data_IF_454241623988
#
_entry.id   IF_454241623988
#
_cell.length_a   1.000
_cell.length_b   1.000
_cell.length_c   1.000
_cell.angle_alpha   90.00
_cell.angle_beta   90.00
_cell.angle_gamma   90.00
#
_symmetry.space_group_name_H-M   'P 1'
#
loop_
_entity.id
_entity.type
_entity.pdbx_description
1 polymer ?
#
# COMPACT_ATOMS: atom_id res chain seq x y z
N UNK A 1 25.57 0.61 -7.41
CA UNK A 1 24.40 0.12 -8.11
C UNK A 1 24.76 -0.85 -9.35
N UNK A 2 23.85 -2.20 -9.62
CA UNK A 2 24.27 -2.70 -10.62
C UNK A 2 23.48 -2.56 -11.78
N UNK A 3 24.52 -2.38 -12.75
CA UNK A 3 24.18 -2.14 -14.37
C UNK A 3 24.46 -2.84 -15.27
N UNK A 4 23.99 -2.86 -16.29
CA UNK A 4 24.51 -3.85 -17.70
C UNK A 4 26.00 -4.00 -18.32
N UNK A 5 26.64 -3.28 -17.35
CA UNK A 5 28.22 -3.30 -17.75
C UNK A 5 29.01 -3.41 -16.69
N UNK A 6 28.12 -3.50 -15.25
CA UNK A 6 28.73 -3.89 -14.07
C UNK A 6 28.11 -2.95 -13.25
N UNK A 7 28.94 -3.13 -11.56
CA UNK A 7 28.94 -2.27 -11.20
C UNK A 7 29.00 -1.09 -11.19
N UNK A 8 28.48 0.32 -10.30
CA UNK A 8 28.84 1.58 -10.37
C UNK A 8 28.26 2.05 -8.92
N UNK A 9 29.41 2.85 -9.26
CA UNK A 9 29.05 3.90 -7.24
C UNK A 9 28.61 5.75 -8.26
N UNK A 10 27.55 5.49 -6.70
CA UNK A 10 27.86 6.87 -6.91
C UNK A 10 27.03 7.21 -5.76
N UNK A 11 28.16 8.37 -5.67
CA UNK A 11 28.01 9.45 -4.49
C UNK A 11 27.38 10.27 -4.30
N UNK A 12 26.39 10.90 -3.35
CA UNK A 12 25.37 11.80 -3.35
C UNK A 12 25.39 12.06 -1.91
N UNK A 13 25.19 13.47 -1.90
CA UNK A 13 25.07 14.62 -0.11
C UNK A 13 23.77 14.05 0.78
N UNK A 14 23.32 13.86 -0.17
CA UNK A 14 21.69 12.84 1.13
C UNK A 14 20.98 11.93 -0.45
N UNK A 15 20.62 11.04 0.36
CA UNK A 15 19.95 9.67 -0.26
C UNK A 15 18.73 9.52 0.30
N UNK A 16 17.65 9.57 -0.80
CA UNK A 16 16.33 9.16 -0.51
C UNK A 16 15.82 7.27 -0.70
N UNK A 17 15.68 6.48 0.39
CA UNK A 17 14.63 5.37 0.36
C UNK A 17 13.56 5.69 -0.50
N UNK A 18 12.77 5.43 -1.47
CA UNK A 18 11.81 5.30 -1.63
C UNK A 18 11.22 3.56 -2.46
N UNK A 19 12.50 2.73 -2.06
CA UNK A 19 11.52 1.24 -2.58
C UNK A 19 10.74 0.73 -2.17
N UNK A 20 10.29 1.79 -1.13
CA UNK A 20 8.49 0.50 -0.48
C UNK A 20 9.18 -0.17 1.03
N UNK A 21 10.53 -0.68 0.66
CA UNK A 21 10.51 -2.03 1.32
C UNK A 21 11.78 -1.56 2.23
N UNK A 22 12.50 -0.59 2.46
CA UNK A 22 13.55 0.00 3.11
C UNK A 22 15.04 -0.28 2.76
N UNK A 23 15.53 -0.78 1.78
CA UNK A 23 16.08 -1.95 1.00
C UNK A 23 17.21 -1.09 1.18
N UNK A 24 17.46 0.46 0.82
CA UNK A 24 18.69 1.39 1.20
C UNK A 24 19.03 1.86 2.26
N UNK A 25 18.48 1.61 3.23
CA UNK A 25 18.05 2.04 5.31
C UNK A 25 18.70 0.65 5.49
N UNK A 26 18.26 -0.49 5.78
CA UNK A 26 18.44 -1.99 5.42
C UNK A 26 20.08 -2.16 5.09
N UNK A 27 20.16 -1.78 4.44
CA UNK A 27 21.54 -1.50 3.71
C UNK A 27 22.68 -1.14 4.01
N UNK A 28 22.32 0.31 4.91
CA UNK A 28 22.51 1.00 5.39
C UNK A 28 22.72 0.55 7.21
N UNK A 29 22.42 -0.37 7.56
CA UNK A 29 22.69 -0.83 9.03
C UNK A 29 20.91 0.02 9.73
N UNK A 30 19.92 0.50 8.70
CA UNK A 30 19.24 1.43 9.89
C UNK A 30 18.24 -0.14 10.52
N UNK A 31 17.56 0.28 11.84
CA UNK A 31 16.95 -0.15 12.32
C UNK A 31 15.10 -0.64 12.00
N UNK A 32 15.23 -1.70 11.79
CA UNK A 32 13.39 -1.73 11.31
C UNK A 32 12.65 -3.05 12.21
N UNK A 33 11.56 -2.63 11.68
CA UNK A 33 10.62 -4.11 12.22
C UNK A 33 9.38 -4.15 10.61
N UNK A 34 9.50 -5.56 11.16
CA UNK A 34 8.86 -6.11 9.75
C UNK A 34 7.48 -6.74 10.80
N UNK A 35 6.40 -6.79 9.80
CA UNK A 35 5.07 -7.11 9.75
C UNK A 35 4.42 -6.58 11.39
N UNK A 36 3.59 -7.29 12.18
CA UNK A 36 2.77 -6.98 13.18
C UNK A 36 3.76 -7.22 14.94
N UNK A 37 3.24 -6.69 15.70
CA UNK A 37 4.19 -7.46 17.05
C UNK A 37 3.02 -8.47 17.16
N UNK A 38 4.08 -9.29 18.16
CA UNK A 38 4.15 -10.75 18.60
C UNK A 38 4.70 -12.06 17.55
N UNK A 39 3.80 -12.14 16.29
CA UNK A 39 4.15 -12.84 15.09
C UNK A 39 5.15 -12.50 14.03
N UNK A 40 5.34 -11.45 13.62
CA UNK A 40 6.03 -10.60 12.78
C UNK A 40 5.21 -10.79 10.90
N UNK A 41 4.07 -11.75 11.25
CA UNK A 41 3.46 -11.93 9.98
C UNK A 41 3.33 -10.48 9.17
N UNK A 42 3.58 -10.04 8.30
CA UNK A 42 3.39 -9.22 7.36
C UNK A 42 1.74 -9.13 6.77
N UNK A 43 1.07 -8.45 5.94
CA UNK A 43 -0.04 -8.20 5.64
C UNK A 43 0.02 -8.84 4.23
N UNK A 44 -0.78 -9.91 3.89
CA UNK A 44 -0.85 -10.79 2.68
C UNK A 44 -0.55 -9.89 1.23
N UNK A 45 -0.06 -10.40 0.28
CA UNK A 45 0.60 -9.92 -1.12
C UNK A 45 -0.43 -10.28 -2.24
N UNK A 46 -0.58 -9.42 -2.95
CA UNK A 46 -1.96 -9.56 -4.42
C UNK A 46 -1.35 -9.72 -5.73
N UNK A 47 -1.49 -10.01 -6.37
CA UNK A 47 -1.45 -10.16 -8.14
C UNK A 47 -2.91 -9.58 -8.64
N UNK A 48 -2.88 -8.45 -9.17
CA UNK A 48 -4.15 -7.95 -9.61
C UNK A 48 -3.91 -8.10 -11.58
N UNK A 49 -5.74 -8.26 -11.95
CA UNK A 49 -5.36 -8.91 -13.05
C UNK A 49 -6.65 -8.01 -13.66
N UNK A 50 -6.48 -8.06 -15.09
CA UNK A 50 -7.73 -7.45 -16.34
C UNK A 50 -8.04 -8.41 -16.92
N UNK A 51 -9.40 -8.85 -16.63
CA UNK A 51 -10.08 -9.28 -17.86
C UNK A 51 -11.00 -8.48 -18.66
N UNK A 52 -10.82 -9.43 -20.07
CA UNK A 52 -11.38 -8.71 -21.70
C UNK A 52 -12.33 -9.62 -21.39
N UNK A 53 -13.69 -9.01 -22.97
CA UNK A 53 -14.82 -10.13 -23.14
C UNK A 53 -16.08 -10.03 -22.04
N UNK A 54 -16.05 -8.48 -21.42
CA UNK A 54 -16.88 -8.78 -20.24
C UNK A 54 -18.27 -8.13 -21.09
N UNK A 55 -19.79 -8.69 -20.63
CA UNK A 55 -20.79 -8.33 -21.22
C UNK A 55 -21.28 -7.32 -20.51
N UNK A 56 -20.85 -5.66 -20.93
CA UNK A 56 -21.10 -4.54 -19.99
C UNK A 56 -22.70 -4.27 -19.74
N UNK A 57 -23.79 -4.97 -20.36
CA UNK A 57 -25.35 -4.97 -20.34
C UNK A 57 -25.39 -5.76 -19.27
N UNK A 58 -24.33 -6.80 -19.12
CA UNK A 58 -25.51 -7.60 -18.09
C UNK A 58 -24.54 -7.78 -16.64
N UNK A 59 -23.23 -7.30 -17.37
CA UNK A 59 -21.84 -7.48 -15.98
C UNK A 59 -22.10 -5.99 -14.78
N UNK A 60 -22.00 -7.43 -13.24
CA UNK A 60 -22.08 -6.62 -12.20
C UNK A 60 -20.38 -5.46 -12.11
N UNK A 61 -20.35 -4.55 -11.58
CA UNK A 61 -19.08 -4.13 -10.55
C UNK A 61 -19.20 -4.49 -8.97
N UNK A 62 -18.18 -4.28 -8.60
CA UNK A 62 -17.99 -4.48 -6.85
C UNK A 62 -16.68 -4.11 -6.49
N UNK A 63 -16.90 -3.14 -5.60
CA UNK A 63 -15.87 -2.28 -4.90
C UNK A 63 -15.30 -2.94 -3.63
N UNK A 64 -16.05 -3.80 -2.93
CA UNK A 64 -15.94 -4.92 -1.87
C UNK A 64 -17.10 -5.16 -0.90
N UNK A 65 -16.90 -5.96 -0.01
CA UNK A 65 -17.84 -6.63 0.90
C UNK A 65 -18.99 -5.65 1.44
N UNK A 66 -18.84 -4.53 1.30
CA UNK A 66 -20.51 -3.83 2.30
C UNK A 66 -20.82 -3.39 0.86
N UNK A 67 -20.54 -3.30 -0.75
CA UNK A 67 -21.54 -2.80 -1.51
C UNK A 67 -22.62 -3.93 -1.76
N UNK A 68 -23.90 -3.14 -2.10
CA UNK A 68 -24.69 -3.38 -2.04
C UNK A 68 -25.46 -3.75 -3.54
N UNK A 69 -24.35 -4.51 -4.18
CA UNK A 69 -24.50 -5.42 -5.36
C UNK A 69 -25.15 -6.89 -5.14
N UNK A 70 -26.36 -6.82 -6.21
CA UNK A 70 -26.98 -8.17 -6.10
C UNK A 70 -26.82 -8.59 -7.07
N UNK A 71 -27.01 -9.91 -7.45
CA UNK A 71 -27.28 -10.82 -8.69
C UNK A 71 -28.62 -11.00 -9.41
N UNK A 72 -28.75 -11.04 -10.55
CA UNK A 72 -30.04 -11.07 -10.70
C UNK A 72 -31.45 -11.90 -10.31
N UNK A 73 -30.84 -12.95 -9.41
CA UNK A 73 -31.54 -13.99 -8.76
C UNK A 73 -32.00 -13.07 -7.46
N UNK A 74 -31.37 -11.78 -6.79
CA UNK A 74 -31.48 -11.40 -5.92
C UNK A 74 -30.48 -11.51 -4.10
N UNK A 75 -29.67 -12.63 -4.44
CA UNK A 75 -28.71 -12.66 -3.71
C UNK A 75 -27.78 -11.88 -3.79
N UNK A 76 -27.10 -11.32 -2.41
CA UNK A 76 -25.86 -9.96 -2.52
C UNK A 76 -24.74 -11.34 -3.01
N UNK A 77 -24.16 -10.50 -3.88
CA UNK A 77 -23.04 -10.88 -4.34
C UNK A 77 -21.89 -11.30 -3.49
N UNK A 78 -21.48 -10.31 -2.42
CA UNK A 78 -20.37 -10.79 -1.23
C UNK A 78 -20.58 -11.99 -0.60
N UNK A 79 -22.48 -12.42 -0.21
CA UNK A 79 -22.96 -13.43 0.37
C UNK A 79 -22.42 -14.98 -0.13
N UNK A 80 -22.71 -14.28 -1.87
CA UNK A 80 -22.22 -15.21 -2.60
C UNK A 80 -20.89 -15.50 -3.13
N UNK A 81 -20.36 -14.52 -2.77
CA UNK A 81 -18.67 -15.07 -2.81
C UNK A 81 -17.96 -15.40 -1.63
N UNK A 82 -18.52 -15.49 -0.75
CA UNK A 82 -18.31 -16.45 0.68
C UNK A 82 -18.78 -17.51 0.40
N UNK A 83 -20.01 -18.36 -0.41
CA UNK A 83 -20.57 -19.38 -0.17
C UNK A 83 -19.58 -20.11 -0.93
N UNK A 84 -19.09 -19.52 -2.14
CA UNK A 84 -18.27 -20.00 -2.90
C UNK A 84 -16.86 -20.47 -2.34
N UNK A 85 -16.56 -19.47 -2.18
CA UNK A 85 -15.19 -19.66 -1.16
C UNK A 85 -15.49 -21.18 -0.12
N UNK A 86 -16.52 -21.27 0.61
CA UNK A 86 -17.14 -22.10 1.43
C UNK A 86 -17.00 -23.75 0.45
N UNK A 87 -17.46 -23.46 -0.61
CA UNK A 87 -17.69 -24.38 -1.35
C UNK A 87 -16.28 -25.17 -2.41
N UNK A 88 -15.14 -24.43 -2.12
CA UNK A 88 -13.85 -24.36 -2.46
C UNK A 88 -13.81 -23.80 -4.13
N UNK A 89 -14.86 -23.24 -4.93
CA UNK A 89 -15.05 -22.30 -6.33
C UNK A 89 -14.17 -21.25 -6.40
N UNK A 90 -13.19 -20.75 -4.73
CA UNK A 90 -13.05 -19.47 -4.77
C UNK A 90 -11.58 -19.89 -3.78
N UNK A 91 -10.64 -19.38 -4.08
CA UNK A 91 -9.54 -19.90 -3.02
C UNK A 91 -9.49 -19.06 -2.04
N UNK A 92 -8.86 -20.55 -1.03
CA UNK A 92 -9.24 -20.28 0.30
C UNK A 92 -9.48 -18.60 1.22
N UNK A 93 -8.31 -18.18 0.68
CA UNK A 93 -8.55 -16.64 1.46
C UNK A 93 -9.12 -15.60 0.77
N UNK A 94 -9.76 -16.08 -0.88
CA UNK A 94 -10.54 -14.80 -1.26
C UNK A 94 -12.31 -14.88 -0.98
N UNK A 95 -12.34 -13.98 -0.12
CA UNK A 95 -13.81 -13.96 0.27
C UNK A 95 -14.58 -12.84 -0.23
N UNK A 96 -14.19 -12.23 -1.69
CA UNK A 96 -14.50 -11.23 -2.35
C UNK A 96 -13.93 -11.40 -3.51
N UNK A 97 -14.73 -10.93 -5.00
CA UNK A 97 -13.98 -10.98 -6.23
C UNK A 97 -14.65 -9.63 -6.23
N UNK A 98 -13.60 -8.56 -5.93
CA UNK A 98 -13.52 -7.32 -6.66
C UNK A 98 -13.75 -6.64 -7.87
N UNK A 99 -14.60 -5.98 -8.85
CA UNK A 99 -14.50 -6.42 -10.05
C UNK A 99 -14.76 -4.61 -10.13
N UNK A 100 -13.49 -4.08 -10.92
CA UNK A 100 -13.34 -2.40 -11.11
C UNK A 100 -13.64 -2.14 -12.85
N UNK A 101 -14.27 -1.10 -13.06
CA UNK A 101 -14.15 -0.72 -14.49
C UNK A 101 -12.86 -0.30 -14.83
N UNK A 102 -12.44 -0.51 -16.21
CA UNK A 102 -11.50 0.59 -16.66
C UNK A 102 -11.53 1.67 -17.54
N UNK A 103 -10.94 2.26 -18.35
CA UNK A 103 -11.43 3.09 -19.53
C UNK A 103 -11.91 2.02 -20.50
N UNK A 104 -11.18 0.96 -20.94
CA UNK A 104 -12.04 0.23 -21.54
C UNK A 104 -12.99 -0.34 -21.60
N UNK A 105 -14.36 -0.48 -22.79
CA UNK A 105 -15.28 -1.00 -22.85
C UNK A 105 -15.23 -2.64 -22.36
N UNK A 106 -15.92 -3.33 -22.05
CA UNK A 106 -15.59 -4.84 -22.14
C UNK A 106 -14.35 -5.27 -20.70
N UNK A 107 -14.07 -4.35 -20.28
CA UNK A 107 -13.13 -4.98 -19.43
C UNK A 107 -13.24 -4.53 -18.34
N UNK A 108 -12.54 -5.24 -17.34
CA UNK A 108 -12.81 -5.56 -15.79
C UNK A 108 -11.44 -5.47 -14.47
N UNK A 109 -10.95 -4.16 -13.88
CA UNK A 109 -9.85 -4.96 -12.92
C UNK A 109 -9.87 -5.81 -12.03
N UNK A 110 -9.70 -6.79 -11.77
CA UNK A 110 -10.47 -7.73 -10.50
C UNK A 110 -9.13 -7.92 -9.71
N UNK A 111 -9.54 -7.72 -8.35
CA UNK A 111 -8.54 -7.18 -7.17
C UNK A 111 -9.66 -8.36 -6.51
N UNK A 112 -8.46 -9.78 -6.59
CA UNK A 112 -9.61 -10.70 -5.68
C UNK A 112 -8.16 -11.40 -4.91
N UNK A 113 -7.17 -12.39 -5.46
CA UNK A 113 -6.04 -12.70 -4.91
C UNK A 113 -5.24 -12.29 -3.76
N UNK A 114 -5.21 -12.95 -3.02
CA UNK A 114 -4.71 -12.57 -1.98
C UNK A 114 -3.56 -14.35 -1.28
N UNK A 115 -2.04 -13.85 -0.95
CA UNK A 115 -1.22 -14.98 -0.96
C UNK A 115 -0.84 -14.29 0.57
N UNK A 116 -0.85 -15.60 1.25
CA UNK A 116 -0.28 -15.00 3.27
C UNK A 116 0.57 -16.06 3.26
N UNK A 117 1.93 -15.76 4.43
CA UNK A 117 2.54 -15.68 4.80
C UNK A 117 4.11 -16.36 4.10
N UNK A 118 4.11 -15.73 2.67
CA UNK A 118 5.27 -15.59 2.23
C UNK A 118 6.19 -14.86 3.02
N UNK A 119 7.39 -14.91 2.77
CA UNK A 119 8.65 -13.99 2.77
C UNK A 119 8.82 -12.88 1.25
N UNK A 120 8.57 -12.03 1.12
CA UNK A 120 8.67 -11.05 0.67
C UNK A 120 9.39 -10.34 0.08
N UNK A 121 10.81 -10.33 1.43
CA UNK A 121 12.30 -9.82 1.27
C UNK A 121 13.30 -10.84 0.77
N UNK A 122 12.45 -12.19 0.78
CA UNK A 122 13.42 -13.23 -0.33
C UNK A 122 12.82 -13.57 -1.67
N UNK A 123 14.23 -13.50 -2.54
CA UNK A 123 13.47 -14.13 -3.95
C UNK A 123 12.71 -15.56 -3.99
N UNK A 124 12.84 -16.24 -3.10
CA UNK A 124 12.61 -17.35 -3.37
C UNK A 124 10.93 -17.44 -3.09
N UNK A 125 10.80 -16.70 -2.11
CA UNK A 125 9.04 -16.56 -1.49
C UNK A 125 8.44 -15.37 -2.41
N UNK A 126 8.97 -14.34 -3.09
CA UNK A 126 8.52 -13.63 -3.81
C UNK A 126 7.77 -14.82 -5.34
N UNK A 127 8.83 -15.50 -5.92
CA UNK A 127 8.92 -16.64 -6.76
C UNK A 127 7.35 -17.20 -6.03
N UNK A 128 7.02 -17.77 -5.06
CA UNK A 128 6.03 -19.01 -5.07
C UNK A 128 4.65 -18.24 -4.26
N UNK A 129 5.14 -16.89 -4.12
CA UNK A 129 4.17 -16.21 -4.07
C UNK A 129 3.45 -15.62 -5.27
N UNK A 130 4.51 -15.15 -6.21
CA UNK A 130 3.94 -15.29 -7.80
C UNK A 130 3.28 -16.63 -8.41
N UNK A 131 3.61 -17.41 -8.03
CA UNK A 131 3.11 -19.19 -8.54
C UNK A 131 1.71 -18.62 -7.83
N UNK A 132 1.13 -18.86 -6.70
CA UNK A 132 0.51 -19.54 -5.91
C UNK A 132 -0.55 -18.42 -6.46
N UNK A 133 -0.10 -17.21 -6.74
CA UNK A 133 -1.16 -16.03 -6.96
C UNK A 133 -1.87 -16.42 -8.70
N UNK A 134 -0.78 -16.87 -9.44
CA UNK A 134 -1.34 -17.26 -10.12
C UNK A 134 -2.33 -18.18 -11.13
N UNK A 135 -2.25 -19.09 -10.05
CA UNK A 135 -3.20 -20.25 -9.69
C UNK A 135 -4.28 -19.25 -9.58
N UNK A 136 -4.74 -19.18 -8.49
CA UNK A 136 -5.37 -18.47 -7.75
C UNK A 136 -6.57 -17.24 -9.16
N UNK A 137 -5.91 -16.41 -9.79
CA UNK A 137 -6.51 -15.90 -11.03
C UNK A 137 -6.95 -16.86 -12.06
N UNK A 138 -6.28 -18.70 -12.18
CA UNK A 138 -7.31 -19.23 -12.86
C UNK A 138 -8.52 -19.78 -12.36
N UNK A 139 -8.38 -19.91 -11.29
CA UNK A 139 -9.40 -20.18 -9.77
C UNK A 139 -10.77 -19.18 -10.18
N UNK A 140 -10.24 -17.99 -10.23
CA UNK A 140 -11.26 -16.76 -9.88
C UNK A 140 -11.89 -16.66 -11.22
N UNK A 141 -11.12 -16.75 -12.64
CA UNK A 141 -11.83 -16.45 -13.44
C UNK A 141 -12.14 -17.73 -14.02
N UNK A 142 -12.22 -18.83 -13.62
CA UNK A 142 -13.42 -19.76 -13.70
C UNK A 142 -14.53 -19.83 -12.93
N UNK A 143 -14.71 -19.19 -12.18
CA UNK A 143 -15.50 -18.68 -11.36
C UNK A 143 -16.51 -17.71 -11.27
N UNK A 144 -15.88 -16.64 -12.33
CA UNK A 144 -16.82 -15.60 -13.17
C UNK A 144 -16.69 -16.02 -14.27
N UNK A 145 -16.52 -16.83 -15.15
CA UNK A 145 -17.23 -17.40 -16.07
C UNK A 145 -18.31 -18.45 -15.79
N UNK A 146 -18.47 -19.11 -15.15
CA UNK A 146 -19.85 -20.05 -14.65
C UNK A 146 -20.42 -19.41 -13.62
N UNK A 147 -20.62 -18.23 -12.96
CA UNK A 147 -21.49 -18.03 -12.25
C UNK A 147 -21.73 -16.40 -12.19
N UNK A 148 -20.84 -15.65 -12.53
CA UNK A 148 -21.12 -14.03 -12.52
C UNK A 148 -21.69 -13.72 -13.94
N UNK A 149 -22.71 -13.03 -14.26
CA UNK A 149 -23.48 -12.79 -15.40
C UNK A 149 -23.34 -11.67 -16.06
N UNK A 150 -22.47 -11.63 -17.51
CA UNK A 150 -21.63 -10.99 -18.39
C UNK A 150 -20.36 -11.47 -18.05
N UNK A 151 -20.11 -12.19 -17.31
CA UNK A 151 -18.42 -12.76 -17.44
C UNK A 151 -17.79 -14.07 -18.42
N UNK A 152 -18.93 -14.60 -18.41
CA UNK A 152 -19.22 -16.25 -19.02
C UNK A 152 -18.26 -16.49 -20.23
N UNK A 153 -17.87 -15.15 -20.75
CA UNK A 153 -16.43 -15.43 -21.98
C UNK A 153 -15.43 -14.85 -21.77
N UNK A 154 -15.43 -14.41 -20.39
CA UNK A 154 -14.40 -13.61 -19.71
C UNK A 154 -12.84 -14.03 -20.11
N UNK A 155 -12.11 -13.39 -20.44
CA UNK A 155 -10.26 -13.89 -20.36
C UNK A 155 -9.62 -13.04 -19.40
N UNK A 156 -8.20 -13.66 -18.88
CA UNK A 156 -7.45 -12.77 -18.39
C UNK A 156 -6.53 -12.44 -19.82
N UNK A 157 -6.81 -11.08 -19.83
CA UNK A 157 -5.97 -10.16 -20.70
C UNK A 157 -4.46 -9.60 -20.13
N UNK A 158 -4.24 -9.37 -18.63
CA UNK A 158 -2.73 -8.92 -18.22
C UNK A 158 -3.09 -9.46 -16.85
N UNK A 159 -2.08 -9.81 -16.32
CA UNK A 159 -1.63 -9.99 -15.38
C UNK A 159 -0.55 -8.68 -14.20
N UNK A 160 -0.91 -8.19 -13.56
CA UNK A 160 0.66 -6.84 -12.66
C UNK A 160 1.96 -7.82 -13.32
N UNK A 161 2.52 -7.11 -13.39
CA UNK A 161 4.58 -7.98 -13.50
C UNK A 161 4.90 -7.65 -12.35
N UNK A 162 4.78 -7.76 -11.20
CA UNK A 162 4.65 -7.50 -9.81
C UNK A 162 4.14 -7.68 -8.42
N UNK A 163 4.36 -7.97 -7.76
CA UNK A 163 3.70 -8.19 -6.73
C UNK A 163 3.12 -7.18 -6.13
N UNK A 164 1.70 -7.00 -5.41
CA UNK A 164 1.21 -6.07 -4.73
C UNK A 164 2.02 -6.46 -3.19
N UNK A 165 2.71 -5.65 -3.06
CA UNK A 165 3.24 -6.00 -1.69
C UNK A 165 2.75 -4.92 -0.83
N UNK A 166 2.37 -5.22 0.19
CA UNK A 166 1.60 -3.80 0.90
C UNK A 166 2.44 -3.52 2.41
N UNK A 167 2.68 -4.43 3.17
CA UNK A 167 3.63 -4.41 3.57
C UNK A 167 5.52 -4.98 4.32
N UNK A 168 6.43 -4.75 4.23
CA UNK A 168 7.70 -5.52 4.78
C UNK A 168 8.08 -4.37 5.74
N UNK A 169 9.54 -4.10 5.57
CA UNK A 169 9.76 -2.96 6.06
C UNK A 169 9.57 -2.13 7.21
N UNK A 170 8.94 -1.76 8.10
CA UNK A 170 9.39 -0.13 8.82
C UNK A 170 10.37 0.59 9.24
N UNK A 171 11.38 1.06 8.70
CA UNK A 171 12.57 1.77 9.20
C UNK A 171 12.21 2.47 10.60
N UNK A 172 13.09 2.73 11.40
CA UNK A 172 12.47 3.29 12.84
C UNK A 172 13.26 4.36 12.89
N UNK A 173 12.11 5.51 12.82
CA UNK A 173 12.79 6.68 13.22
C UNK A 173 12.95 7.93 13.96
N UNK A 174 13.16 8.88 14.15
CA UNK A 174 13.50 9.91 14.97
C UNK A 174 12.04 9.86 15.95
N UNK A 175 10.80 9.72 15.07
CA UNK A 175 9.39 9.07 15.59
C UNK A 175 8.85 8.24 14.72
N UNK A 176 8.02 7.53 16.04
CA UNK A 176 6.99 6.60 15.22
C UNK A 176 6.02 6.65 15.23
N UNK A 177 5.32 6.97 13.86
CA UNK A 177 3.62 6.95 13.91
C UNK A 177 2.82 6.24 14.94
N UNK A 178 2.11 7.01 15.84
CA UNK A 178 1.15 5.46 16.50
C UNK A 178 0.05 5.81 16.25
N UNK A 179 -0.56 4.11 16.62
CA UNK A 179 -1.71 3.84 16.15
C UNK A 179 -3.07 5.19 16.62
N UNK A 180 -3.08 5.71 17.56
CA UNK A 180 -3.27 7.06 18.41
C UNK A 180 -3.41 8.03 17.28
N UNK A 181 -2.29 8.03 16.87
CA UNK A 181 -2.23 9.53 16.17
C UNK A 181 -2.82 9.74 14.49
N UNK A 182 -3.28 8.31 14.17
CA UNK A 182 -3.81 8.09 13.04
C UNK A 182 -5.94 7.93 13.61
N UNK A 183 -6.02 7.68 14.65
CA UNK A 183 -7.26 7.06 14.73
C UNK A 183 -7.72 8.44 15.94
N UNK A 184 -6.90 9.57 16.27
CA UNK A 184 -7.70 10.58 16.62
C UNK A 184 -7.11 11.65 15.91
N UNK A 185 -6.34 12.08 14.82
CA UNK A 185 -6.40 12.65 13.92
C UNK A 185 -5.21 13.79 14.60
N UNK A 186 -3.95 13.23 14.67
CA UNK A 186 -3.09 14.04 15.63
C UNK A 186 -2.40 14.92 14.43
N UNK A 187 -1.78 16.49 15.09
CA UNK A 187 -1.06 17.58 14.44
C UNK A 187 0.18 17.67 14.65
N UNK A 188 0.82 17.79 14.35
CA UNK A 188 2.47 18.36 14.54
C UNK A 188 3.46 18.93 13.99
N UNK A 189 3.85 19.94 14.98
CA UNK A 189 4.50 21.43 14.37
C UNK A 189 5.48 21.17 13.43
N UNK A 190 5.85 19.86 12.80
CA UNK A 190 7.25 19.71 12.28
C UNK A 190 6.24 18.46 11.10
N UNK A 191 5.34 18.80 10.83
CA UNK A 191 4.35 18.01 10.03
C UNK A 191 4.88 18.88 8.54
N UNK A 192 4.96 17.24 7.76
CA UNK A 192 5.12 17.44 6.34
C UNK A 192 4.66 16.66 5.32
N UNK A 193 3.30 16.10 6.23
CA UNK A 193 2.24 15.90 5.24
C UNK A 193 1.38 16.27 6.08
N UNK A 194 0.33 16.70 5.53
CA UNK A 194 -0.75 17.43 6.58
C UNK A 194 -2.09 16.61 5.63
N UNK A 195 -3.09 16.23 6.85
CA UNK A 195 -4.26 15.38 6.24
C UNK A 195 -4.09 14.49 5.66
N UNK A 196 -3.19 13.67 5.95
CA UNK A 196 -3.47 12.42 5.56
C UNK A 196 -4.69 11.54 5.89
N UNK A 197 -5.47 10.82 4.99
CA UNK A 197 -6.37 9.99 5.67
C UNK A 197 -6.60 8.89 4.65
N UNK A 198 -6.72 8.01 5.18
CA UNK A 198 -7.32 6.87 4.74
C UNK A 198 -7.95 5.70 5.97
N UNK A 199 -8.65 5.00 5.96
CA UNK A 199 -9.18 3.55 6.75
C UNK A 199 -7.78 3.09 6.82
N UNK A 200 -8.03 2.70 8.30
CA UNK A 200 -6.83 1.68 8.77
C UNK A 200 -7.51 0.08 7.85
N UNK A 201 -6.74 -0.17 6.74
CA UNK A 201 -6.97 -0.92 6.17
C UNK A 201 -6.03 -2.26 6.51
N UNK A 202 -5.96 -3.20 6.95
CA UNK A 202 -5.18 -4.38 7.57
C UNK A 202 -5.90 -5.21 7.05
N UNK A 203 -5.26 -5.80 5.98
CA UNK A 203 -5.61 -7.41 5.32
C UNK A 203 -5.44 -8.53 6.40
N UNK A 204 -5.75 -9.70 6.61
CA UNK A 204 -5.60 -10.74 7.60
C UNK A 204 -4.35 -11.21 7.48
N UNK A 205 -3.51 -11.37 7.96
CA UNK A 205 -2.12 -12.04 7.56
C UNK A 205 -2.18 -13.12 7.63
N UNK A 206 -3.36 -13.82 8.67
CA UNK A 206 -3.53 -15.48 8.61
C UNK A 206 -4.78 -16.15 8.02
N UNK A 207 -5.26 -15.22 7.51
CA UNK A 207 -6.53 -15.85 6.67
C UNK A 207 -7.88 -14.96 5.40
N UNK A 208 -8.70 -15.55 4.73
CA UNK A 208 -9.05 -14.43 4.37
C UNK A 208 -10.14 -12.67 4.32
N UNK A 209 -9.37 -12.09 3.78
CA UNK A 209 -10.56 -10.44 4.17
C UNK A 209 -9.45 -9.95 5.27
N UNK A 210 -10.31 -8.97 6.21
CA UNK A 210 -9.57 -8.22 6.75
C UNK A 210 -9.83 -8.61 8.20
N UNK A 211 -8.65 -8.51 8.84
CA UNK A 211 -8.06 -8.69 9.87
C UNK A 211 -9.30 -8.24 11.14
N UNK A 212 -9.42 -7.03 11.14
CA UNK A 212 -10.61 -6.69 11.53
C UNK A 212 -11.90 -6.54 11.49
N UNK A 213 -12.90 -6.56 11.89
CA UNK A 213 -14.57 -6.80 11.95
C UNK A 213 -14.82 -5.47 11.00
N UNK A 214 -14.13 -4.91 11.09
CA UNK A 214 -14.47 -3.26 10.53
C UNK A 214 -13.26 -2.19 10.48
N UNK A 215 -12.85 -2.10 8.94
CA UNK A 215 -11.59 -0.90 8.73
C UNK A 215 -11.80 0.00 9.56
N UNK A 216 -11.13 0.42 10.67
CA UNK A 216 -11.49 1.35 11.63
C UNK A 216 -11.29 2.98 10.93
N UNK A 217 -12.72 3.82 11.11
CA UNK A 217 -12.09 5.49 9.93
C UNK A 217 -10.74 6.08 11.03
N UNK A 218 -9.93 6.34 10.02
CA UNK A 218 -9.13 7.11 10.31
C UNK A 218 -9.34 8.19 10.40
N UNK A 219 -9.24 9.63 11.14
CA UNK A 219 -9.25 11.10 11.28
C UNK A 219 -7.81 11.35 10.54
N UNK A 220 -8.65 12.64 9.49
CA UNK A 220 -7.27 13.36 8.88
C UNK A 220 -6.16 13.59 10.14
N UNK A 221 -5.28 13.23 9.66
CA UNK A 221 -3.68 13.28 10.45
C UNK A 221 -2.99 13.92 9.89
N UNK A 222 -1.20 14.17 10.38
CA UNK A 222 -0.73 14.44 9.83
C UNK A 222 0.21 13.53 10.07
N UNK A 223 1.95 13.85 9.06
CA UNK A 223 3.18 13.19 9.14
C UNK A 223 4.39 13.61 9.42
N UNK A 224 4.83 13.34 10.79
CA UNK A 224 5.83 14.89 11.50
C UNK A 224 7.37 14.25 10.41
N UNK A 225 8.07 15.21 10.09
CA UNK A 225 9.73 15.09 9.59
C UNK A 225 10.23 13.88 10.31
N UNK A 226 10.11 14.01 11.53
CA UNK A 226 10.88 13.15 12.38
C UNK A 226 10.38 11.42 11.56
N UNK A 227 9.40 10.85 11.34
CA UNK A 227 9.03 9.78 10.88
C UNK A 227 10.12 9.66 9.34
N UNK A 228 10.71 10.20 8.64
CA UNK A 228 11.26 10.25 7.93
C UNK A 228 12.79 10.08 7.99
N UNK A 229 13.30 9.82 9.25
CA UNK A 229 14.69 10.45 9.74
C UNK A 229 15.01 9.20 10.40
N UNK A 230 15.88 7.98 9.37
CA UNK A 230 16.39 6.49 9.82
C UNK A 230 17.04 7.22 11.44
N UNK A 231 16.65 6.19 12.46
CA UNK A 231 17.58 6.39 13.87
C UNK A 231 18.89 6.05 12.92
N UNK A 232 20.45 6.90 13.53
CA UNK A 232 21.87 6.55 13.17
C UNK A 232 21.99 6.64 12.12
N UNK A 233 21.63 7.06 10.75
CA UNK A 233 21.99 7.48 9.70
C UNK A 233 21.68 8.73 9.43
N UNK A 234 23.23 10.04 9.28
CA UNK A 234 23.18 11.19 9.20
C UNK A 234 22.42 11.68 7.83
N UNK A 235 22.65 10.97 6.55
CA UNK A 235 22.53 11.50 5.13
C UNK A 235 21.34 10.52 4.36
N UNK A 236 20.83 9.89 5.04
CA UNK A 236 19.61 9.19 4.67
C UNK A 236 18.10 9.58 4.85
N UNK A 237 17.09 9.73 4.04
CA UNK A 237 15.63 10.04 4.64
C UNK A 237 15.01 8.63 3.76
N UNK A 238 13.91 8.46 4.46
CA UNK A 238 13.03 7.39 3.61
C UNK A 238 11.77 8.13 3.31
N UNK A 239 10.82 7.37 2.12
CA UNK A 239 9.73 7.41 1.63
C UNK A 239 8.61 6.40 1.58
N UNK A 240 7.53 6.89 1.82
CA UNK A 240 6.28 5.56 1.52
C UNK A 240 5.92 5.12 2.13
N UNK A 241 5.69 3.34 2.22
CA UNK A 241 5.29 2.23 3.10
C UNK A 241 6.42 2.01 3.94
N UNK A 242 7.42 2.49 3.67
CA UNK A 242 8.81 2.21 4.74
C UNK A 242 9.27 2.84 5.41
N UNK A 243 8.29 4.12 5.56
CA UNK A 243 8.69 5.03 6.68
C UNK A 243 8.20 5.06 8.23
N UNK A 244 8.76 5.37 9.35
CA UNK A 244 8.82 4.91 11.08
C UNK A 244 7.08 4.81 11.31
N UNK A 245 6.31 3.50 11.32
CA UNK A 245 5.03 3.64 12.13
C UNK A 245 4.78 2.40 12.67
N UNK A 246 3.60 2.18 13.63
CA UNK A 246 3.14 0.68 13.91
C UNK A 246 3.14 0.03 12.83
N UNK A 247 2.62 -0.71 12.92
CA UNK A 247 1.61 -2.01 11.81
C UNK A 247 0.11 -1.28 11.63
N UNK A 248 -0.40 -0.82 12.56
CA UNK A 248 -1.74 -0.39 12.17
C UNK A 248 -1.84 1.01 11.86
N UNK A 249 -1.04 1.85 11.94
CA UNK A 249 -0.80 3.49 11.65
C UNK A 249 -0.42 3.27 10.17
N UNK A 250 1.02 1.82 9.60
CA UNK A 250 1.38 1.82 8.59
C UNK A 250 0.02 1.23 7.59
N UNK A 251 -1.05 0.49 7.86
CA UNK A 251 -2.59 0.33 7.43
C UNK A 251 -3.24 1.63 6.42
N UNK A 252 -2.83 2.85 7.29
CA UNK A 252 -3.57 4.32 6.42
C UNK A 252 -2.40 4.68 5.56
N UNK A 253 -1.39 4.86 6.40
CA UNK A 253 -0.70 5.87 5.37
C UNK A 253 0.32 5.02 4.27
N UNK A 254 0.21 3.82 3.94
CA UNK A 254 0.36 3.48 2.85
C UNK A 254 0.36 3.68 1.23
N UNK A 255 -1.03 3.97 1.24
CA UNK A 255 -2.16 4.22 0.15
C UNK A 255 -0.76 5.00 -1.10
N UNK A 256 -1.32 5.33 -2.41
CA UNK A 256 -0.34 6.02 -3.30
C UNK A 256 -0.66 7.10 -3.10
N UNK A 257 -1.89 7.75 -2.83
CA UNK A 257 -1.98 9.44 -2.81
C UNK A 257 -0.99 9.82 -1.73
N UNK A 258 -1.10 9.31 -0.46
CA UNK A 258 -0.47 9.82 0.91
C UNK A 258 1.37 9.54 0.26
N UNK A 259 1.58 8.19 -0.20
CA UNK A 259 2.92 8.60 -0.99
C UNK A 259 3.93 9.16 -1.23
N UNK A 260 2.82 9.70 -2.31
CA UNK A 260 2.80 10.97 -3.46
C UNK A 260 3.55 12.21 -2.39
N UNK A 261 2.39 12.76 -1.54
CA UNK A 261 2.34 13.90 -0.35
C UNK A 261 4.02 13.45 0.25
N UNK A 262 4.35 12.57 0.67
CA UNK A 262 5.54 11.90 1.35
C UNK A 262 6.85 12.52 0.39
N UNK A 263 6.75 11.67 -0.63
CA UNK A 263 7.72 11.89 -1.76
C UNK A 263 8.07 13.12 -2.14
N UNK A 264 7.14 13.81 -2.59
CA UNK A 264 7.69 15.74 -2.49
C UNK A 264 8.08 16.49 -1.33
N UNK A 265 7.38 16.22 -0.20
CA UNK A 265 7.95 16.58 1.33
C UNK A 265 9.65 16.37 1.47
N UNK A 266 9.95 15.03 1.20
CA UNK A 266 11.06 14.28 1.14
C UNK A 266 12.15 14.52 0.35
N UNK A 267 11.86 15.42 -1.10
CA UNK A 267 12.78 15.47 -2.03
C UNK A 267 12.81 16.97 -1.50
N UNK A 268 11.75 17.65 -1.29
CA UNK A 268 12.29 18.97 -0.56
C UNK A 268 13.45 18.75 0.29
N UNK A 269 13.15 17.99 1.35
CA UNK A 269 13.73 18.04 2.56
C UNK A 269 15.25 17.67 2.07
N UNK A 270 15.63 16.77 1.07
CA UNK A 270 16.64 16.67 0.31
C UNK A 270 17.77 17.24 -0.63
N UNK A 271 16.86 18.21 -0.94
CA UNK A 271 17.28 19.21 -1.82
C UNK A 271 17.86 20.45 -0.67
N UNK A 272 17.02 20.76 0.08
CA UNK A 272 17.68 21.87 1.59
C UNK A 272 18.74 21.31 1.35
N UNK A 273 19.03 19.96 2.23
CA UNK A 273 20.09 19.24 3.12
C UNK A 273 21.29 19.46 2.04
N UNK A 274 21.01 18.73 0.64
CA UNK A 274 22.31 19.18 -0.06
C UNK A 274 22.69 20.45 -0.40
N UNK A 275 21.78 21.21 -0.84
CA UNK A 275 22.51 22.66 -1.25
C UNK A 275 22.76 23.31 0.13
N UNK A 276 22.38 22.82 1.21
CA UNK A 276 23.07 23.56 2.32
C UNK A 276 24.73 22.80 2.86
N UNK A 277 24.84 21.68 2.42
CA UNK A 277 25.75 20.55 3.24
C UNK A 277 25.38 20.20 4.21
N UNK A 278 23.97 20.06 4.88
CA UNK A 278 23.90 20.08 6.46
C UNK A 278 23.34 18.22 6.04
N UNK A 279 23.36 17.75 7.04
CA UNK A 279 22.39 16.32 7.28
C UNK A 279 20.91 16.26 7.44
N UNK A 280 20.28 15.87 6.71
CA UNK A 280 18.59 16.04 6.51
C UNK A 280 17.86 16.23 8.06
N UNK A 281 18.29 15.41 9.52
CA UNK A 281 18.00 15.92 10.58
C UNK A 281 18.64 17.43 11.09
N UNK A 282 18.94 18.12 9.91
CA UNK A 282 19.40 19.47 10.94
C UNK A 282 18.86 20.75 10.00
N UNK A 283 18.03 20.26 8.96
CA UNK A 283 16.78 21.00 8.56
C UNK A 283 15.63 21.12 8.71
N UNK A 284 15.92 22.42 9.49
CA UNK A 284 14.42 22.56 10.42
C UNK A 284 13.33 22.11 9.18
N UNK A 285 12.13 22.01 10.24
CA UNK A 285 10.54 21.31 9.56
C UNK A 285 9.82 22.02 8.69
N UNK A 286 9.94 23.94 9.28
CA UNK A 286 9.84 24.91 8.87
C UNK A 286 9.91 25.57 7.51
N UNK A 287 11.31 25.28 7.08
CA UNK A 287 12.03 25.62 6.02
C UNK A 287 11.17 24.85 4.66
N UNK A 288 11.12 23.34 5.36
CA UNK A 288 10.55 22.62 4.44
C UNK A 288 9.31 23.06 4.13
N UNK A 289 8.60 23.33 5.33
CA UNK A 289 7.01 23.81 4.82
C UNK A 289 7.06 24.91 4.09
N UNK A 290 7.56 25.78 4.68
CA UNK A 290 8.10 27.05 3.71
C UNK A 290 8.01 26.89 2.31
N UNK A 291 8.50 26.13 1.58
CA UNK A 291 9.15 25.22 0.15
C UNK A 291 7.58 24.83 -0.27
N UNK A 292 7.38 24.16 0.76
CA UNK A 292 6.37 23.32 -0.20
C UNK A 292 4.95 24.13 0.17
N UNK A 293 4.45 25.06 0.90
CA UNK A 293 3.76 25.98 0.99
C UNK A 293 3.77 26.96 -0.18
N UNK A 294 4.66 27.21 -0.71
CA UNK A 294 4.98 28.44 -1.84
C UNK A 294 4.23 27.69 -3.12
N UNK A 295 5.14 26.11 -3.32
CA UNK A 295 4.26 25.13 -3.85
C UNK A 295 3.08 25.28 -4.16
N UNK A 296 2.14 25.62 -3.36
CA UNK A 296 0.72 25.63 -2.94
C UNK A 296 0.31 24.23 -2.07
N UNK A 297 1.49 23.38 -1.52
CA UNK A 297 0.82 22.64 -1.31
C UNK A 297 -0.10 23.89 0.46
N UNK A 298 -1.10 22.71 1.42
CA UNK A 298 -1.85 23.47 2.30
C UNK A 298 -0.85 22.01 3.29
N UNK A 299 -0.63 23.13 4.13
CA UNK A 299 0.22 22.04 5.25
C UNK A 299 -0.57 22.84 6.97
N UNK A 300 -1.16 23.63 6.52
CA UNK A 300 -2.30 24.03 7.77
C UNK A 300 -3.55 24.20 7.72
N UNK A 301 -4.88 24.05 8.42
CA UNK A 301 -5.41 24.54 8.36
C UNK A 301 -6.06 26.05 8.29
N UNK A 302 -6.32 26.76 7.44
CA UNK A 302 -6.42 28.35 7.57
C UNK A 302 -7.76 28.82 8.27
N UNK A 303 -8.21 27.90 9.57
CA UNK A 303 -9.20 28.50 9.96
C UNK A 303 -9.34 29.41 11.08
N UNK A 304 -7.60 30.32 10.78
CA UNK A 304 -7.29 31.19 12.29
C UNK A 304 -6.38 32.34 11.25
N UNK A 305 -7.39 32.68 10.34
CA UNK A 305 -6.80 34.18 9.76
C UNK A 305 -8.21 34.83 9.83
#
# INVERSE_FOLDING_TARGET
LSTPTGLMTIRAKCIVDATGDGFVAMSADAEYKVGRDGDGHCQPVTLEFVVDQVDESRAITCFGGSDPVCLPDGRKYAEFCKEANQAGELPKNVTIVRLHRTHYAGERSVNATQANGYDTLSLTGISDAMTDLRNQIAMVVKFLQKNVPGYENCRVKSSADVLGVRETRRIMGDYILQDSDVENGAHFPDAIVHNAWFLIDIHNPTGGGQAEKHSQPAKPYDIPYRCFLPIGIENLLVAGRCISGTHRAHASYRVMAICMAMGEAVGVAAALSAQRGVAPKNVPAEDIQAVLMKRGVQLFDNSNS
#
